data_IF_560314111057
#
_entry.id   IF_560314111057
#
_cell.length_a   1.000
_cell.length_b   1.000
_cell.length_c   1.000
_cell.angle_alpha   90.00
_cell.angle_beta   90.00
_cell.angle_gamma   90.00
#
_symmetry.space_group_name_H-M   'P 1'
#
loop_
_entity.id
_entity.type
_entity.pdbx_description
1 polymer ?
#
# COMPACT_ATOMS: atom_id res chain seq x y z
N UNK A 1 -13.77 29.17 -14.40
CA UNK A 1 -14.85 28.66 -13.09
C UNK A 1 -14.63 27.23 -13.50
N UNK A 2 -13.80 26.57 -12.84
CA UNK A 2 -13.80 25.80 -12.43
C UNK A 2 -14.11 25.37 -10.70
N UNK A 3 -15.39 24.51 -10.37
CA UNK A 3 -15.54 24.00 -9.55
C UNK A 3 -15.22 22.82 -9.16
N UNK A 4 -14.34 22.19 -8.04
CA UNK A 4 -13.65 21.03 -8.04
C UNK A 4 -14.66 20.34 -7.14
N UNK A 5 -14.57 18.82 -7.55
CA UNK A 5 -15.14 17.80 -7.27
C UNK A 5 -14.32 17.26 -5.53
N UNK A 6 -14.80 17.67 -4.36
CA UNK A 6 -14.28 17.18 -2.97
C UNK A 6 -15.80 17.41 -2.45
N UNK A 7 -16.97 16.68 -2.55
CA UNK A 7 -17.94 17.13 -1.32
C UNK A 7 -18.27 15.29 -1.47
N UNK A 8 -17.07 14.06 -0.46
CA UNK A 8 -17.88 13.45 0.19
C UNK A 8 -17.27 13.62 1.54
N UNK A 9 -18.31 14.25 2.12
CA UNK A 9 -18.39 14.49 3.37
C UNK A 9 -17.23 14.68 4.24
N UNK A 10 -16.62 15.49 4.88
CA UNK A 10 -15.45 15.91 5.82
C UNK A 10 -15.36 14.76 6.79
N UNK A 11 -16.52 14.57 7.42
CA UNK A 11 -17.05 13.29 8.62
C UNK A 11 -16.26 12.12 8.42
N UNK A 12 -16.55 11.36 7.18
CA UNK A 12 -16.39 10.42 6.93
C UNK A 12 -14.89 9.89 6.69
N UNK A 13 -14.16 10.63 6.41
CA UNK A 13 -12.83 10.81 6.25
C UNK A 13 -12.02 10.70 7.52
N UNK A 14 -12.41 11.74 8.18
CA UNK A 14 -12.05 11.92 9.50
C UNK A 14 -12.42 10.86 10.55
N UNK A 15 -13.28 10.00 10.27
CA UNK A 15 -13.42 8.82 10.75
C UNK A 15 -12.79 7.69 10.32
N UNK A 16 -12.73 7.23 9.18
CA UNK A 16 -12.17 6.74 8.28
C UNK A 16 -10.21 7.15 8.98
N UNK A 17 -9.53 8.10 9.32
CA UNK A 17 -8.22 8.77 9.38
C UNK A 17 -8.14 8.04 10.81
N UNK A 18 -9.40 8.08 11.88
CA UNK A 18 -9.47 7.53 13.08
C UNK A 18 -9.39 6.82 13.46
N UNK A 19 -10.63 5.79 12.83
CA UNK A 19 -9.86 4.50 12.83
C UNK A 19 -8.72 3.98 12.75
N UNK A 20 -7.34 4.18 11.41
CA UNK A 20 -6.55 3.77 11.12
C UNK A 20 -5.75 4.13 12.26
N UNK A 21 -5.99 5.82 12.91
CA UNK A 21 -5.28 5.83 13.70
C UNK A 21 -5.08 5.23 14.86
N UNK A 22 -6.40 4.84 15.20
CA UNK A 22 -6.58 3.38 17.19
C UNK A 22 -5.98 2.16 16.34
N UNK A 23 -6.10 1.81 15.29
CA UNK A 23 -5.79 0.61 14.91
C UNK A 23 -4.17 1.02 15.08
N UNK A 24 -3.05 2.58 14.52
CA UNK A 24 -1.97 2.64 14.69
C UNK A 24 -1.19 2.19 16.22
N UNK A 25 -2.29 3.22 17.17
CA UNK A 25 -2.26 3.09 18.48
C UNK A 25 -2.10 1.94 19.16
N UNK A 26 -3.10 0.61 18.96
CA UNK A 26 -3.37 -0.15 18.99
C UNK A 26 -2.31 -1.50 18.84
N UNK A 27 -1.58 -0.95 17.98
CA UNK A 27 -0.67 -1.57 17.54
C UNK A 27 0.88 -1.19 18.01
N UNK A 28 0.70 -0.18 18.45
CA UNK A 28 2.36 0.40 19.08
C UNK A 28 2.22 0.04 20.42
N UNK A 29 1.11 -0.71 21.23
CA UNK A 29 1.76 -0.73 22.27
C UNK A 29 2.54 -2.15 22.39
N UNK A 30 2.91 -2.80 21.82
CA UNK A 30 3.19 -3.97 21.74
C UNK A 30 4.60 -4.46 20.55
N UNK A 31 5.51 -4.13 20.27
CA UNK A 31 6.52 -3.89 19.38
C UNK A 31 7.93 -3.03 19.80
N UNK A 32 9.00 -3.28 19.42
CA UNK A 32 10.36 -3.57 19.42
C UNK A 32 10.24 -3.44 17.34
N UNK A 33 9.93 -2.27 16.90
CA UNK A 33 10.05 -2.56 15.31
C UNK A 33 9.31 -3.54 14.70
N UNK A 34 8.35 -2.92 14.01
CA UNK A 34 7.45 -3.88 12.99
C UNK A 34 7.52 -3.13 11.70
N UNK A 35 7.12 -4.00 10.83
CA UNK A 35 7.65 -3.17 9.24
C UNK A 35 6.08 -3.67 9.35
N UNK A 36 5.84 -3.06 7.67
CA UNK A 36 4.07 -3.28 7.03
C UNK A 36 3.74 -3.70 5.89
N UNK A 37 2.86 -4.03 5.52
CA UNK A 37 2.34 -4.46 4.39
C UNK A 37 1.21 -3.38 3.37
N UNK A 38 1.80 -3.06 2.39
CA UNK A 38 1.45 -1.53 2.11
C UNK A 38 1.03 -1.72 0.32
N UNK A 39 -0.19 -1.99 -0.29
CA UNK A 39 -0.64 -2.47 -1.37
C UNK A 39 -0.64 -0.52 -1.89
N UNK A 40 -0.67 -0.32 -3.23
CA UNK A 40 -0.66 0.75 -3.89
C UNK A 40 -1.51 0.57 -5.15
N UNK A 41 -2.13 1.74 -5.65
CA UNK A 41 -2.93 1.92 -6.80
C UNK A 41 -2.09 2.09 -8.24
N UNK A 42 -1.53 2.17 -9.00
CA UNK A 42 -0.45 2.64 -10.22
C UNK A 42 -1.65 2.45 -11.12
N UNK A 43 -1.74 4.34 -11.42
CA UNK A 43 -2.79 4.31 -12.92
C UNK A 43 -1.89 4.18 -13.85
N UNK A 44 -2.37 3.58 -15.08
CA UNK A 44 -1.72 3.83 -16.25
C UNK A 44 -2.10 5.27 -16.68
N UNK A 45 -1.00 6.20 -17.18
CA UNK A 45 -0.97 7.54 -17.72
C UNK A 45 -1.64 7.49 -19.18
N UNK A 46 -1.19 6.64 -20.02
CA UNK A 46 -1.99 6.74 -21.43
C UNK A 46 -3.45 5.83 -21.87
N UNK A 47 -3.95 5.29 -21.28
CA UNK A 47 -5.58 4.17 -21.21
C UNK A 47 -6.18 5.13 -21.59
N UNK A 48 -6.91 5.02 -22.58
CA UNK A 48 -8.34 5.92 -22.79
C UNK A 48 -9.69 4.95 -22.03
N UNK A 49 -8.90 4.43 -21.25
CA UNK A 49 -10.28 3.62 -20.35
C UNK A 49 -9.44 3.80 -19.37
N UNK A 50 -10.86 4.71 -17.86
CA UNK A 50 -10.63 5.19 -17.28
C UNK A 50 -10.42 4.06 -16.14
N UNK A 51 -10.04 2.95 -16.37
CA UNK A 51 -10.04 1.80 -15.10
C UNK A 51 -9.48 0.70 -14.85
N UNK A 52 -8.28 1.05 -15.52
CA UNK A 52 -7.03 -0.29 -15.49
C UNK A 52 -6.13 0.53 -14.64
N UNK A 53 -6.43 0.10 -13.24
CA UNK A 53 -5.35 0.29 -12.64
C UNK A 53 -4.48 -1.16 -11.96
N UNK A 54 -3.10 -0.88 -11.73
CA UNK A 54 -2.51 -2.08 -11.01
C UNK A 54 -2.04 -1.98 -9.65
N UNK A 55 -2.25 -2.90 -9.10
CA UNK A 55 -2.48 -3.49 -7.66
C UNK A 55 -0.70 -3.62 -7.64
N UNK A 56 0.37 -3.27 -6.94
CA UNK A 56 1.44 -3.35 -6.16
C UNK A 56 1.59 -3.77 -4.68
N UNK A 57 1.81 -5.07 -4.22
CA UNK A 57 2.03 -5.11 -2.79
C UNK A 57 3.38 -5.12 -2.44
N UNK A 58 3.77 -4.27 -1.37
CA UNK A 58 5.12 -4.39 -0.76
C UNK A 58 5.12 -4.45 0.80
N UNK A 59 6.49 -5.56 0.77
CA UNK A 59 6.68 -5.81 2.02
C UNK A 59 7.62 -4.35 2.34
N UNK A 60 7.34 -3.64 3.56
CA UNK A 60 8.04 -2.37 3.91
C UNK A 60 8.85 -2.74 5.24
N UNK A 61 10.36 -2.66 5.47
CA UNK A 61 10.65 -2.49 6.95
C UNK A 61 10.76 -1.00 7.35
N UNK A 62 10.10 -0.58 7.48
CA UNK A 62 9.66 0.88 8.45
C UNK A 62 8.79 1.13 9.79
N UNK A 63 9.92 1.19 10.57
CA UNK A 63 8.98 1.26 12.11
C UNK A 63 7.76 1.90 12.27
N UNK A 64 7.65 3.18 11.73
CA UNK A 64 6.40 4.54 10.89
C UNK A 64 5.56 3.67 10.01
N UNK A 65 4.08 3.79 10.47
CA UNK A 65 3.48 3.35 9.14
C UNK A 65 3.41 4.62 8.01
N UNK A 66 3.50 5.73 8.85
CA UNK A 66 3.67 7.34 8.03
C UNK A 66 4.59 6.69 6.93
N UNK A 67 5.89 6.56 7.82
CA UNK A 67 7.16 5.97 6.56
C UNK A 67 6.95 5.48 5.38
N UNK A 68 6.29 3.75 5.96
CA UNK A 68 6.26 2.86 4.90
C UNK A 68 5.27 3.18 3.90
N UNK A 69 4.37 3.65 4.30
CA UNK A 69 3.14 4.43 3.06
C UNK A 69 4.25 5.53 1.97
N UNK A 70 5.04 5.91 2.57
CA UNK A 70 5.61 7.38 2.29
C UNK A 70 6.68 6.86 1.00
N UNK A 71 7.59 6.07 1.95
CA UNK A 71 8.40 5.03 1.08
C UNK A 71 7.90 4.28 -0.32
N UNK A 72 6.57 3.67 0.35
CA UNK A 72 6.08 2.62 -0.81
C UNK A 72 5.65 3.54 -2.33
N UNK A 73 4.90 5.28 -1.98
CA UNK A 73 4.72 5.74 -2.56
C UNK A 73 5.77 6.69 -3.48
N UNK A 74 6.45 6.83 -2.83
CA UNK A 74 7.16 7.02 -3.42
C UNK A 74 8.66 6.50 -4.62
N UNK A 75 8.54 5.12 -4.23
CA UNK A 75 8.75 3.83 -5.17
C UNK A 75 8.13 3.59 -6.88
N UNK A 76 7.05 3.48 -6.28
CA UNK A 76 5.89 2.82 -7.30
C UNK A 76 5.39 3.91 -8.15
N UNK A 77 5.60 5.02 -7.85
CA UNK A 77 4.72 6.36 -8.50
C UNK A 77 3.19 6.73 -8.38
N UNK A 78 2.58 6.21 -7.28
CA UNK A 78 1.10 5.71 -7.59
C UNK A 78 1.15 6.93 -6.16
N UNK A 79 -0.06 7.29 -6.70
CA UNK A 79 -0.73 8.58 -5.72
C UNK A 79 -1.52 8.24 -4.59
N UNK A 80 -1.62 6.80 -4.35
CA UNK A 80 -1.95 6.59 -2.89
C UNK A 80 -1.67 5.07 -2.79
N UNK A 81 -1.45 5.24 -1.72
CA UNK A 81 -1.34 3.46 -0.77
C UNK A 81 -2.46 3.36 0.06
N UNK A 82 -2.45 2.44 0.29
CA UNK A 82 -3.36 1.42 1.42
C UNK A 82 -2.30 0.58 2.24
N UNK A 83 -2.06 1.04 3.40
CA UNK A 83 -1.69 0.32 5.06
C UNK A 83 -2.34 -1.33 5.38
N UNK A 84 -2.42 -2.13 5.35
CA UNK A 84 -2.63 -3.28 5.22
C UNK A 84 -2.70 -3.92 7.05
N UNK A 85 -1.39 -4.60 7.06
CA UNK A 85 -0.93 -4.66 8.48
C UNK A 85 0.37 -5.41 8.73
N UNK A 86 1.05 -4.96 10.23
CA UNK A 86 2.31 -5.22 10.62
C UNK A 86 2.83 -6.38 10.19
N UNK A 87 4.35 -6.46 10.02
CA UNK A 87 4.90 -7.13 9.62
C UNK A 87 6.40 -7.85 11.23
N UNK A 88 6.21 -8.62 11.56
CA UNK A 88 7.04 -8.92 12.54
C UNK A 88 8.63 -9.06 12.12
N UNK A 89 9.58 -8.84 12.92
CA UNK A 89 10.63 -8.29 12.84
C UNK A 89 11.50 -10.20 12.19
N UNK A 90 11.12 -11.03 12.46
CA UNK A 90 11.42 -12.25 12.12
C UNK A 90 10.99 -12.25 10.95
N UNK A 91 9.61 -11.71 10.50
CA UNK A 91 9.08 -12.25 8.91
C UNK A 91 10.34 -11.65 7.98
N UNK A 92 10.26 -9.91 8.12
CA UNK A 92 11.31 -9.24 7.54
C UNK A 92 13.28 -10.27 7.43
N UNK A 93 13.33 -10.64 8.60
CA UNK A 93 14.88 -11.48 8.02
C UNK A 93 14.69 -12.44 7.30
N UNK A 94 13.51 -13.09 7.16
CA UNK A 94 13.14 -14.17 6.49
C UNK A 94 12.95 -13.82 5.29
N UNK A 95 12.60 -12.52 4.78
CA UNK A 95 12.42 -11.71 3.42
C UNK A 95 13.46 -11.64 2.76
N UNK A 96 14.90 -10.84 4.19
CA UNK A 96 15.76 -10.59 3.56
C UNK A 96 16.01 -9.01 3.67
N UNK A 97 14.95 -8.27 4.28
CA UNK A 97 14.52 -7.12 3.74
C UNK A 97 14.95 -6.36 5.31
N UNK A 98 16.12 -5.44 5.24
CA UNK A 98 16.87 -4.62 5.71
C UNK A 98 15.88 -3.14 6.58
N UNK A 99 15.95 -3.03 7.51
CA UNK A 99 15.36 -1.25 8.19
C UNK A 99 15.79 0.26 6.58
N UNK A 100 14.32 0.08 6.41
CA UNK A 100 14.90 1.19 5.18
C UNK A 100 14.43 0.70 3.94
N UNK A 101 14.75 -0.62 3.64
CA UNK A 101 14.09 -1.04 2.73
C UNK A 101 12.93 -1.44 2.49
N UNK A 102 12.61 -1.97 1.25
CA UNK A 102 11.26 -2.64 0.69
C UNK A 102 11.17 -3.90 -0.71
N UNK A 103 10.38 -4.50 -0.61
CA UNK A 103 10.32 -5.38 -1.19
C UNK A 103 8.69 -5.70 -2.13
N UNK A 104 9.02 -6.13 -2.94
CA UNK A 104 7.85 -6.16 -4.38
C UNK A 104 7.16 -7.68 -4.10
N UNK A 105 6.21 -8.01 -3.40
CA UNK A 105 5.73 -9.27 -3.05
C UNK A 105 4.76 -9.82 -3.73
N UNK A 106 4.17 -8.90 -4.30
CA UNK A 106 3.06 -9.13 -5.25
C UNK A 106 2.99 -8.07 -6.01
N UNK A 107 2.67 -8.69 -7.52
CA UNK A 107 2.49 -7.08 -8.87
C UNK A 107 1.75 -7.65 -9.88
N UNK A 108 0.10 -6.98 -10.05
CA UNK A 108 -0.80 -7.36 -10.91
C UNK A 108 -0.50 -7.04 -12.31
N UNK A 109 0.57 -6.82 -12.30
CA UNK A 109 1.01 -7.30 -14.29
C UNK A 109 1.84 -8.83 -14.18
N UNK A 110 2.42 -9.48 -13.39
CA UNK A 110 2.99 -10.75 -13.34
C UNK A 110 1.87 -11.77 -12.67
N UNK A 111 0.82 -11.92 -12.96
CA UNK A 111 0.18 -12.87 -12.52
C UNK A 111 0.90 -14.22 -12.55
N UNK A 112 1.36 -15.09 -12.08
CA UNK A 112 2.23 -16.24 -11.92
C UNK A 112 0.72 -17.36 -12.49
N UNK A 113 -0.11 -17.20 -12.06
CA UNK A 113 -1.05 -18.36 -11.90
C UNK A 113 -1.97 -18.04 -13.61
N UNK A 114 -2.26 -17.21 -14.29
CA UNK A 114 -3.00 -16.48 -15.73
C UNK A 114 -2.38 -16.26 -16.70
N UNK A 115 -1.18 -17.43 -17.45
CA UNK A 115 -1.09 -16.98 -18.96
C UNK A 115 -2.49 -18.12 -19.20
N UNK A 116 -4.07 -17.88 -18.89
CA UNK A 116 -5.15 -18.72 -19.38
C UNK A 116 -4.80 -18.46 -20.67
N UNK A 117 -4.55 -19.37 -21.16
CA UNK A 117 -4.47 -19.96 -22.87
C UNK A 117 -5.84 -19.96 -23.25
N UNK A 118 -6.47 -18.75 -23.94
CA UNK A 118 -7.77 -18.62 -24.82
C UNK A 118 -7.53 -19.55 -25.66
N UNK A 119 -8.62 -20.75 -25.21
CA UNK A 119 -8.98 -21.94 -26.00
C UNK A 119 -10.01 -20.96 -27.24
N UNK A 120 -9.49 -21.13 -28.10
CA UNK A 120 -10.03 -20.61 -29.50
C UNK A 120 -11.85 -21.55 -29.79
#
# INVERSE_FOLDING_TARGET
>A
MLRTPADLTSVRWVRICKAQQLIADNLREHSKMHGWLVTVAVFKEDGDDDEEFRHITYVVAAADPAEAVKLTVKDSGAKAAILNCPIEEEQLLRLGVKPGELLVIHDGEFDPIISRHRRH
#
